data_IF_360449538002
#
_entry.id   IF_360449538002
#
_cell.length_a   1.000
_cell.length_b   1.000
_cell.length_c   1.000
_cell.angle_alpha   90.00
_cell.angle_beta   90.00
_cell.angle_gamma   90.00
#
_symmetry.space_group_name_H-M   'P 1'
#
loop_
_entity.id
_entity.type
_entity.pdbx_description
1 polymer ?
#
# COMPACT_ATOMS: atom_id res chain seq x y z
N UNK A 1 -30.32 -16.98 -12.33
CA UNK A 1 -28.32 -17.24 -12.73
C UNK A 1 -27.90 -16.01 -13.07
N UNK A 2 -28.44 -15.33 -13.81
CA UNK A 2 -27.23 -13.85 -13.95
C UNK A 2 -27.30 -12.92 -12.65
N UNK A 3 -28.55 -12.66 -12.14
CA UNK A 3 -28.27 -11.79 -10.92
C UNK A 3 -27.39 -12.37 -10.16
N UNK A 4 -27.43 -13.73 -9.28
CA UNK A 4 -26.21 -14.04 -8.74
C UNK A 4 -25.05 -14.23 -9.07
N UNK A 5 -24.88 -13.88 -10.95
CA UNK A 5 -23.32 -13.92 -11.32
C UNK A 5 -22.90 -12.56 -10.94
N UNK A 6 -23.85 -11.94 -11.61
CA UNK A 6 -23.43 -9.98 -11.10
C UNK A 6 -22.93 -9.64 -10.05
N UNK A 7 -24.02 -10.04 -9.11
CA UNK A 7 -23.60 -10.15 -7.48
C UNK A 7 -22.21 -10.74 -7.08
N UNK A 8 -22.32 -11.25 -7.05
CA UNK A 8 -20.66 -12.18 -7.03
C UNK A 8 -19.12 -11.74 -7.88
N UNK A 9 -19.82 -11.25 -9.24
CA UNK A 9 -18.28 -10.42 -9.64
C UNK A 9 -18.50 -9.07 -9.17
N UNK A 10 -19.52 -8.42 -8.94
CA UNK A 10 -19.24 -7.19 -7.84
C UNK A 10 -18.79 -7.33 -6.51
N UNK A 11 -19.12 -8.38 -5.41
CA UNK A 11 -18.42 -9.03 -4.54
C UNK A 11 -17.33 -8.99 -4.54
N UNK A 12 -16.61 -9.85 -5.72
CA UNK A 12 -14.81 -9.83 -5.68
C UNK A 12 -14.16 -9.09 -6.11
N UNK A 13 -14.94 -7.91 -6.94
CA UNK A 13 -14.37 -6.64 -7.30
C UNK A 13 -14.43 -5.77 -6.18
N UNK A 14 -15.07 -5.79 -5.35
CA UNK A 14 -15.04 -4.95 -4.16
C UNK A 14 -14.18 -5.36 -3.19
N UNK A 15 -13.36 -6.65 -3.35
CA UNK A 15 -13.12 -6.77 -2.11
C UNK A 15 -11.35 -6.84 -2.70
N UNK A 16 -11.42 -7.01 -3.88
CA UNK A 16 -9.83 -7.08 -4.69
C UNK A 16 -9.66 -5.75 -4.55
N UNK A 17 -10.45 -4.42 -5.02
CA UNK A 17 -10.70 -3.48 -4.96
C UNK A 17 -9.98 -2.81 -3.75
N UNK A 18 -10.33 -3.15 -2.47
CA UNK A 18 -10.33 -3.05 -1.14
C UNK A 18 -9.22 -3.12 -0.96
N UNK A 19 -8.72 -4.59 -1.03
CA UNK A 19 -7.11 -5.07 -0.98
C UNK A 19 -6.43 -4.27 -1.16
N UNK A 20 -6.54 -3.89 -2.91
CA UNK A 20 -5.48 -3.40 -3.60
C UNK A 20 -5.01 -2.18 -3.17
N UNK A 21 -6.30 -1.31 -2.87
CA UNK A 21 -6.02 0.17 -2.43
C UNK A 21 -5.39 0.30 -1.10
N UNK A 22 -5.63 -0.35 -0.15
CA UNK A 22 -5.26 -0.25 1.07
C UNK A 22 -3.79 -0.95 0.84
N UNK A 23 -3.79 -2.16 0.36
CA UNK A 23 -2.15 -2.46 0.27
C UNK A 23 -1.05 -1.67 -0.66
N UNK A 24 -1.61 -0.93 -1.46
CA UNK A 24 -0.87 0.14 -2.65
C UNK A 24 -1.06 1.91 -1.46
N UNK A 25 -2.05 2.02 -0.85
CA UNK A 25 -1.82 3.03 -0.09
C UNK A 25 -0.32 2.55 1.14
N UNK A 26 -0.87 1.74 1.84
CA UNK A 26 0.36 1.58 2.86
C UNK A 26 1.99 1.31 2.39
N UNK A 27 1.99 1.15 1.11
CA UNK A 27 3.59 1.62 0.24
C UNK A 27 3.31 3.10 -0.86
N UNK A 28 2.86 3.88 -0.57
CA UNK A 28 2.74 4.45 -1.13
C UNK A 28 3.12 4.72 -2.77
N UNK A 29 2.26 3.71 -2.87
CA UNK A 29 2.68 3.13 -4.39
C UNK A 29 0.94 3.28 -5.28
N UNK A 30 1.32 4.70 -5.39
CA UNK A 30 -0.18 5.07 -6.62
C UNK A 30 -1.67 4.25 -6.56
N UNK A 31 -2.20 4.44 -4.99
CA UNK A 31 -2.87 3.37 -5.00
C UNK A 31 -4.50 3.68 -5.79
N UNK A 32 -4.56 4.89 -6.50
CA UNK A 32 -6.18 4.83 -7.67
C UNK A 32 -5.87 4.64 -8.51
N UNK A 33 -4.37 4.79 -9.38
CA UNK A 33 -3.97 4.32 -10.64
C UNK A 33 -4.55 2.51 -10.39
N UNK A 34 -3.16 1.76 -9.60
CA UNK A 34 -3.98 0.45 -9.55
C UNK A 34 -5.03 -0.34 -9.50
N UNK A 35 -5.97 0.39 -8.37
CA UNK A 35 -7.39 0.03 -7.96
C UNK A 35 -7.81 -0.06 -9.45
N UNK A 36 -7.29 1.23 -10.25
CA UNK A 36 -8.81 1.78 -11.25
C UNK A 36 -8.52 0.29 -12.24
N UNK A 37 -7.24 0.67 -12.30
CA UNK A 37 -6.66 -0.71 -13.50
C UNK A 37 -7.32 -2.11 -13.05
N UNK A 38 -7.29 -2.58 -12.45
CA UNK A 38 -7.39 -3.94 -11.55
C UNK A 38 -9.04 -3.83 -11.39
N UNK A 39 -10.37 -2.59 -11.37
CA UNK A 39 -11.49 -2.80 -11.35
C UNK A 39 -12.13 -2.56 -12.85
N UNK A 40 -11.30 -1.90 -13.80
CA UNK A 40 -11.53 -1.73 -14.94
C UNK A 40 -11.58 -2.59 -15.63
N UNK A 41 -10.23 -3.49 -15.68
CA UNK A 41 -9.82 -4.86 -16.29
C UNK A 41 -10.81 -6.04 -15.96
N UNK A 42 -11.05 -6.10 -14.91
CA UNK A 42 -11.96 -7.10 -13.67
C UNK A 42 -13.64 -6.78 -14.66
N UNK A 43 -13.96 -5.56 -14.46
CA UNK A 43 -15.55 -5.34 -14.89
C UNK A 43 -15.56 -5.51 -16.29
N UNK A 44 -14.70 -4.50 -17.21
CA UNK A 44 -14.91 -4.61 -18.67
C UNK A 44 -14.79 -5.95 -19.40
N UNK A 45 -14.07 -6.87 -19.02
CA UNK A 45 -13.82 -8.13 -19.35
C UNK A 45 -14.42 -9.18 -20.01
N UNK A 46 -14.81 -9.41 -21.13
CA UNK A 46 -15.67 -10.20 -21.73
C UNK A 46 -15.53 -11.57 -21.12
N UNK A 47 -16.42 -12.21 -20.61
CA UNK A 47 -16.62 -13.81 -20.33
C UNK A 47 -15.28 -14.26 -19.37
N UNK A 48 -14.51 -15.32 -20.04
CA UNK A 48 -13.35 -15.46 -19.08
C UNK A 48 -11.98 -14.71 -19.14
N UNK A 49 -11.84 -13.72 -19.71
CA UNK A 49 -10.89 -12.36 -20.16
C UNK A 49 -11.14 -11.84 -18.77
N UNK A 50 -12.06 -11.08 -18.58
CA UNK A 50 -12.07 -10.34 -17.09
C UNK A 50 -11.17 -10.99 -16.06
N UNK A 51 -11.67 -12.00 -15.83
CA UNK A 51 -10.76 -12.78 -14.10
C UNK A 51 -8.97 -12.79 -14.87
N UNK A 52 -8.95 -13.41 -16.29
CA UNK A 52 -7.62 -13.72 -16.35
C UNK A 52 -6.87 -12.37 -16.38
N UNK A 53 -7.38 -11.09 -17.14
CA UNK A 53 -6.93 -9.84 -16.86
C UNK A 53 -6.43 -9.28 -15.36
N UNK A 54 -7.61 -9.44 -14.41
CA UNK A 54 -7.49 -9.07 -13.40
C UNK A 54 -6.07 -10.02 -12.81
N UNK A 55 -6.24 -10.99 -12.55
CA UNK A 55 -5.06 -11.67 -12.30
C UNK A 55 -3.89 -11.75 -12.98
N UNK A 56 -3.87 -10.86 -14.04
CA UNK A 56 -2.43 -10.59 -14.55
C UNK A 56 -2.00 -9.00 -14.09
N UNK A 57 -3.10 -8.26 -13.80
CA UNK A 57 -2.82 -7.34 -13.37
C UNK A 57 -2.34 -7.53 -11.59
N UNK A 58 -2.88 -8.11 -11.11
CA UNK A 58 -2.30 -8.43 -9.81
C UNK A 58 -1.00 -9.38 -10.00
N UNK A 59 -0.67 -9.58 -10.39
CA UNK A 59 0.49 -10.65 -10.71
C UNK A 59 1.80 -9.42 -10.94
N UNK A 60 1.83 -8.24 -11.90
CA UNK A 60 2.49 -7.40 -12.18
C UNK A 60 2.23 -6.20 -11.20
N UNK A 61 1.09 -6.10 -10.36
CA UNK A 61 1.52 -5.37 -8.62
C UNK A 61 2.19 -5.88 -7.62
N UNK A 62 1.83 -7.41 -7.64
CA UNK A 62 2.81 -7.75 -6.43
C UNK A 62 4.39 -7.89 -6.81
N UNK A 63 4.92 -8.31 -8.14
CA UNK A 63 6.20 -8.26 -8.94
C UNK A 63 6.49 -6.16 -8.61
N UNK A 64 5.67 -5.58 -8.54
CA UNK A 64 6.51 -4.32 -8.88
C UNK A 64 6.25 -3.46 -7.79
N UNK A 65 5.33 -3.64 -7.01
CA UNK A 65 5.20 -3.25 -5.65
C UNK A 65 6.54 -2.94 -4.60
N UNK A 66 6.84 -2.37 -3.54
CA UNK A 66 7.62 -1.94 -2.86
C UNK A 66 7.70 -2.71 -1.94
N UNK A 67 8.70 -3.99 -1.75
CA UNK A 67 8.56 -4.62 -0.63
C UNK A 67 9.51 -4.10 0.37
N UNK A 68 9.13 -5.16 1.61
CA UNK A 68 10.23 -4.24 3.15
C UNK A 68 8.92 -4.99 4.17
N UNK A 69 9.42 -4.57 5.38
CA UNK A 69 8.95 -4.16 6.61
C UNK A 69 7.81 -3.38 6.64
N UNK A 70 6.79 -3.92 7.53
CA UNK A 70 5.68 -2.78 7.70
C UNK A 70 5.88 -2.80 9.35
N UNK A 71 6.13 -1.48 9.28
CA UNK A 71 5.42 -0.83 11.04
C UNK A 71 4.15 -0.33 11.02
N UNK A 72 3.92 -0.55 12.60
CA UNK A 72 2.64 0.31 12.72
C UNK A 72 3.13 1.73 13.03
N UNK A 73 2.63 3.15 12.28
CA UNK A 73 2.69 4.33 12.49
C UNK A 73 2.11 4.57 13.84
N UNK A 74 3.06 5.17 14.37
CA UNK A 74 2.68 5.77 15.69
C UNK A 74 1.69 6.72 15.90
N UNK A 75 1.03 7.78 15.13
CA UNK A 75 -0.26 8.78 15.06
C UNK A 75 -1.17 7.82 14.65
N UNK A 76 -1.35 6.96 13.31
CA UNK A 76 -2.36 6.64 13.16
C UNK A 76 -2.76 5.25 13.31
N UNK A 77 -1.75 4.26 14.16
CA UNK A 77 -1.66 2.80 14.33
C UNK A 77 -1.53 1.97 12.77
N UNK A 78 -2.11 2.93 11.53
CA UNK A 78 -2.20 2.09 10.42
C UNK A 78 -1.18 1.43 9.83
N UNK A 79 -0.78 0.59 9.37
CA UNK A 79 0.75 -0.05 8.47
C UNK A 79 0.98 0.34 7.54
N UNK A 80 2.32 1.11 7.98
CA UNK A 80 2.87 1.38 7.02
C UNK A 80 4.47 0.76 6.48
N UNK A 81 4.69 1.16 5.00
CA UNK A 81 6.32 0.47 4.74
C UNK A 81 7.31 1.17 5.74
N UNK A 82 8.35 0.25 6.05
CA UNK A 82 9.15 0.95 7.52
C UNK A 82 10.17 2.37 6.14
N UNK A 83 10.21 1.90 5.26
CA UNK A 83 11.16 2.99 4.24
C UNK A 83 10.81 4.01 3.73
N UNK A 84 8.97 4.30 4.52
CA UNK A 84 8.48 5.96 4.33
C UNK A 84 9.02 6.83 5.19
N UNK A 85 9.27 8.44 4.78
CA UNK A 85 9.46 8.92 5.40
C UNK A 85 7.89 9.87 6.28
N UNK A 86 6.98 9.54 5.79
CA UNK A 86 5.98 9.74 6.22
C UNK A 86 4.89 9.18 6.33
N UNK A 87 3.87 8.60 7.07
CA UNK A 87 2.69 7.88 6.79
C UNK A 87 1.63 8.23 6.13
N UNK A 88 1.38 7.44 4.65
CA UNK A 88 0.88 7.88 3.53
C UNK A 88 -0.70 8.04 3.59
N UNK A 89 -1.01 8.07 5.16
CA UNK A 89 -2.56 7.83 5.31
C UNK A 89 -3.01 8.84 6.59
N UNK A 90 -1.53 9.39 7.35
CA UNK A 90 -2.22 10.24 8.12
C UNK A 90 -0.98 11.46 8.04
N UNK A 91 -0.28 11.46 7.05
CA UNK A 91 1.21 12.12 6.60
C UNK A 91 1.97 12.71 8.06
N UNK A 92 2.23 12.03 8.89
CA UNK A 92 2.83 12.16 10.33
C UNK A 92 4.15 11.81 9.62
N UNK A 93 4.67 12.31 10.78
CA UNK A 93 6.61 11.67 10.44
C UNK A 93 6.88 10.47 11.04
N UNK A 94 7.68 9.76 10.42
CA UNK A 94 7.87 8.16 10.66
C UNK A 94 9.56 8.37 10.77
N UNK A 95 9.64 9.16 9.76
CA UNK A 95 11.60 9.17 10.13
C UNK A 95 11.94 10.44 10.22
N UNK A 96 13.47 10.83 10.95
CA UNK A 96 13.68 12.36 11.20
C UNK A 96 15.04 12.22 10.43
N UNK A 97 15.85 13.27 10.62
CA UNK A 97 17.20 13.49 10.57
C UNK A 97 17.69 13.96 12.03
N UNK A 98 18.70 13.38 11.72
CA UNK A 98 19.80 13.19 13.25
C UNK A 98 20.43 15.17 13.26
N UNK A 99 20.72 16.16 14.14
CA UNK A 99 21.06 17.33 13.67
C UNK A 99 22.13 17.57 13.82
N UNK A 100 23.02 16.02 14.25
CA UNK A 100 24.21 15.89 14.51
C UNK A 100 25.20 15.67 13.50
N UNK A 101 24.88 14.14 13.01
CA UNK A 101 25.19 13.37 12.04
C UNK A 101 24.60 13.50 11.02
N UNK A 102 23.33 13.39 10.60
CA UNK A 102 22.14 13.77 9.34
C UNK A 102 21.72 12.15 8.79
N UNK A 103 22.16 11.11 9.85
CA UNK A 103 21.77 9.95 9.57
C UNK A 103 19.95 9.60 9.86
N UNK A 104 19.70 8.87 8.95
CA UNK A 104 18.45 9.00 9.36
C UNK A 104 17.68 8.32 10.14
N UNK A 105 16.89 8.67 11.10
CA UNK A 105 16.38 7.97 12.65
C UNK A 105 14.98 7.60 12.40
N UNK A 106 14.68 6.83 13.35
CA UNK A 106 13.10 6.61 13.44
C UNK A 106 12.04 7.82 14.45
N UNK A 107 11.41 8.12 14.57
CA UNK A 107 10.68 9.01 15.11
C UNK A 107 10.22 8.83 16.41
N UNK A 108 10.58 7.45 16.92
CA UNK A 108 10.25 7.19 17.85
C UNK A 108 11.06 7.07 18.61
N UNK A 109 12.59 7.18 18.15
CA UNK A 109 14.12 7.03 19.32
C UNK A 109 14.40 8.58 19.90
N UNK A 110 14.41 8.50 20.96
CA UNK A 110 15.21 9.51 22.03
C UNK A 110 16.75 9.82 21.51
N UNK A 111 17.44 9.16 21.20
CA UNK A 111 19.10 9.13 20.85
C UNK A 111 19.31 8.29 19.48
N UNK A 112 20.47 9.29 18.77
CA UNK A 112 20.41 8.25 17.60
C UNK A 112 21.70 7.23 17.81
N UNK A 113 21.24 6.13 17.09
CA UNK A 113 22.08 4.54 17.24
C UNK A 113 23.50 4.69 16.67
N UNK A 114 23.71 6.06 15.65
CA UNK A 114 25.32 6.47 15.08
C UNK A 114 25.94 7.29 16.16
N UNK A 115 25.37 7.99 16.37
CA UNK A 115 26.41 9.62 17.48
C UNK A 115 25.92 9.43 18.85
N UNK A 116 24.44 8.77 19.38
CA UNK A 116 24.43 8.74 20.47
C UNK A 116 23.98 10.25 20.92
N UNK A 117 24.23 11.26 20.06
CA UNK A 117 23.18 12.37 19.95
C UNK A 117 21.46 12.57 20.36
N UNK A 118 20.84 13.69 21.27
CA UNK A 118 19.52 13.30 21.45
C UNK A 118 18.65 14.28 20.68
N UNK A 119 17.62 13.02 20.17
CA UNK A 119 16.89 13.63 18.86
C UNK A 119 15.75 14.33 19.55
#
# INVERSE_FOLDING_TARGET
>A
MELAYVAIKLATLALVGYWMYSDAKSRDYHPVIWTASALLLGFFGIGVLGPILLGLTMLVYTLKRPKGPFRQCPHCRKPALDSLANCPRCNGILKQDCYRCFTVVDVTMERCPSCNAKL
#
